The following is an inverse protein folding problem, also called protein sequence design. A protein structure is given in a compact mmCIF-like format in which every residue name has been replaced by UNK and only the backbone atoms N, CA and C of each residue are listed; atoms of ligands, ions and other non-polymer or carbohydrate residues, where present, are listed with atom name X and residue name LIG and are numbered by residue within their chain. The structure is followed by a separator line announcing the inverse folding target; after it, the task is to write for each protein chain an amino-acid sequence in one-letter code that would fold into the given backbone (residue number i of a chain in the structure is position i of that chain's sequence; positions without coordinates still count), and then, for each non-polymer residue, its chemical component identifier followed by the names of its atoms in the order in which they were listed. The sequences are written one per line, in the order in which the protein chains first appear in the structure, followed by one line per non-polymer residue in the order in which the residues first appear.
data_IF_756147836479
#
_entry.id   IF_756147836479
#
_cell.length_a   1.000
_cell.length_b   1.000
_cell.length_c   1.000
_cell.angle_alpha   90.00
_cell.angle_beta   90.00
_cell.angle_gamma   90.00
#
_symmetry.space_group_name_H-M   'P 1'
#
loop_
_entity.id
_entity.type
_entity.pdbx_description
1 polymer ?
#
# COMPACT_ATOMS: atom_id res chain seq x y z
N UNK A 1 10.49 -0.23 2.58
CA UNK A 1 9.07 -0.64 1.92
C UNK A 1 9.29 1.29 1.29
N UNK A 2 8.69 2.44 1.65
CA UNK A 2 8.69 3.09 0.61
C UNK A 2 9.22 3.51 -0.42
N UNK A 3 10.38 2.94 -0.79
CA UNK A 3 11.18 3.06 -1.78
C UNK A 3 10.78 2.41 -3.05
N UNK A 4 10.18 0.48 -2.32
CA UNK A 4 9.76 0.09 -3.55
C UNK A 4 7.81 0.51 -3.77
N UNK A 5 7.49 0.40 -2.78
CA UNK A 5 5.76 1.06 -2.48
C UNK A 5 6.07 2.43 -3.59
N UNK A 6 7.07 2.99 -3.81
CA UNK A 6 6.89 4.41 -5.12
C UNK A 6 6.73 4.09 -6.11
N UNK A 7 8.16 2.48 -6.34
CA UNK A 7 7.93 1.76 -7.71
C UNK A 7 6.80 0.90 -7.85
N UNK A 8 6.12 0.30 -7.15
CA UNK A 8 4.80 -0.28 -7.41
C UNK A 8 3.88 0.85 -7.76
N UNK A 9 3.60 1.94 -6.81
CA UNK A 9 2.61 3.05 -7.57
C UNK A 9 2.81 3.18 -8.70
N UNK A 10 3.86 3.85 -8.94
CA UNK A 10 4.70 4.36 -10.71
C UNK A 10 3.91 3.25 -11.64
N UNK A 11 4.13 2.14 -11.58
CA UNK A 11 3.82 0.78 -12.12
C UNK A 11 2.40 0.31 -12.29
N UNK A 12 1.67 1.12 -11.32
CA UNK A 12 0.13 0.60 -10.96
C UNK A 12 -0.46 1.63 -12.09
N UNK A 13 0.22 3.11 -12.02
CA UNK A 13 -0.34 4.24 -12.74
C UNK A 13 -0.03 3.91 -13.90
N UNK A 14 0.89 3.31 -15.12
CA UNK A 14 1.14 2.68 -16.13
C UNK A 14 0.44 1.80 -16.02
N UNK A 15 -0.01 0.61 -15.84
CA UNK A 15 -0.71 -0.13 -15.52
C UNK A 15 -2.73 0.45 -15.79
N UNK A 16 -2.83 0.98 -15.34
CA UNK A 16 -3.75 2.05 -14.93
C UNK A 16 -4.10 2.60 -16.68
N UNK A 17 -3.59 3.48 -16.64
CA UNK A 17 -3.28 3.67 -18.28
C UNK A 17 -3.22 2.59 -19.49
N UNK A 18 -2.61 1.86 -19.74
CA UNK A 18 -2.65 0.75 -20.59
C UNK A 18 -4.24 0.47 -20.55
N UNK A 19 -4.62 -0.01 -19.39
CA UNK A 19 -6.04 -0.63 -18.93
C UNK A 19 -6.95 0.23 -19.12
N UNK A 20 -6.67 1.44 -19.08
CA UNK A 20 -7.86 2.35 -20.13
C UNK A 20 -8.13 2.27 -20.98
N UNK A 21 -7.07 2.49 -22.17
CA UNK A 21 -6.54 2.10 -23.68
C UNK A 21 -7.06 0.84 -24.15
N UNK A 22 -7.10 -0.21 -23.66
CA UNK A 22 -7.77 -1.31 -23.84
C UNK A 22 -9.25 -1.98 -22.81
N UNK A 23 -9.41 -0.70 -22.62
CA UNK A 23 -10.75 -1.18 -22.16
C UNK A 23 -11.45 -2.50 -21.24
N UNK A 24 -10.16 -2.50 -20.45
CA UNK A 24 -9.82 -3.81 -19.70
C UNK A 24 -10.51 -3.12 -18.09
N UNK A 25 -11.49 -2.71 -17.87
CA UNK A 25 -11.99 -2.78 -16.44
C UNK A 25 -11.39 -3.43 -15.16
N UNK A 26 -10.90 -4.74 -15.43
CA UNK A 26 -10.86 -6.20 -14.35
C UNK A 26 -9.40 -5.53 -13.83
N UNK A 27 -8.05 -4.66 -14.87
CA UNK A 27 -6.90 -4.39 -14.42
C UNK A 27 -6.87 -3.28 -13.90
N UNK A 28 -7.83 -2.27 -14.32
CA UNK A 28 -7.92 -0.74 -13.97
C UNK A 28 -8.82 -0.90 -12.80
N UNK A 29 -9.43 -1.57 -12.52
CA UNK A 29 -9.98 -2.04 -10.99
C UNK A 29 -8.90 -2.38 -9.76
N UNK A 30 -8.38 -3.90 -10.32
CA UNK A 30 -6.53 -4.14 -9.82
C UNK A 30 -5.93 -3.16 -9.18
N UNK A 31 -5.66 -2.10 -10.14
CA UNK A 31 -4.44 -0.96 -10.08
C UNK A 31 -4.85 0.24 -9.15
N UNK A 32 -6.18 0.42 -9.24
CA UNK A 32 -6.67 1.44 -8.13
C UNK A 32 -6.93 0.34 -6.76
N UNK A 33 -7.06 -0.07 -6.85
CA UNK A 33 -7.67 -1.35 -5.53
C UNK A 33 -5.92 -1.84 -4.98
N UNK A 34 -4.98 -1.73 -5.77
CA UNK A 34 -3.19 -2.35 -5.29
C UNK A 34 -2.69 -0.60 -4.40
N UNK A 35 -3.11 0.51 -5.21
CA UNK A 35 -2.58 1.69 -4.60
C UNK A 35 -3.52 1.82 -3.35
N UNK A 36 -4.44 2.19 -3.19
CA UNK A 36 -5.26 2.08 -1.88
C UNK A 36 -4.74 0.73 -1.05
N UNK A 37 -4.42 -0.11 -1.20
CA UNK A 37 -3.81 -1.19 -0.22
C UNK A 37 -2.40 -0.66 0.43
N UNK A 38 -1.56 -0.43 -0.31
CA UNK A 38 -0.25 0.09 -0.27
C UNK A 38 -0.39 1.11 0.81
N UNK A 39 -1.33 2.60 0.08
CA UNK A 39 -1.42 3.38 1.17
C UNK A 39 -2.26 3.41 2.59
N UNK A 40 -2.70 2.21 2.65
CA UNK A 40 -3.71 2.10 4.12
C UNK A 40 -2.52 1.22 5.17
N UNK A 41 -1.71 0.32 4.28
CA UNK A 41 -0.03 0.26 4.74
C UNK A 41 0.75 0.80 5.38
N UNK A 42 0.95 1.61 4.91
CA UNK A 42 1.53 3.18 4.97
C UNK A 42 1.13 4.07 5.84
N UNK A 43 -0.12 4.57 5.88
CA UNK A 43 -0.47 5.58 6.29
C UNK A 43 -1.05 5.01 8.26
N UNK A 44 -1.51 3.74 7.85
CA UNK A 44 -2.01 3.44 8.87
C UNK A 44 -1.48 2.05 9.62
N UNK A 45 -1.74 0.82 9.00
CA UNK A 45 -1.01 -0.26 9.69
C UNK A 45 0.25 0.11 10.03
N UNK A 46 1.54 0.22 9.61
CA UNK A 46 2.80 0.10 9.50
C UNK A 46 3.15 1.15 11.26
N UNK A 47 2.61 2.29 11.20
CA UNK A 47 2.18 3.16 12.36
C UNK A 47 1.73 2.56 13.51
N UNK A 48 0.81 1.86 13.38
CA UNK A 48 0.56 1.01 14.41
C UNK A 48 0.82 0.05 15.16
N UNK A 49 1.15 -0.91 14.39
CA UNK A 49 2.22 -1.72 14.42
C UNK A 49 4.08 -1.45 14.96
N UNK A 50 3.99 -0.46 14.29
CA UNK A 50 5.39 0.58 15.24
C UNK A 50 4.68 0.73 16.96
N UNK A 51 3.82 1.25 17.07
CA UNK A 51 3.37 2.03 18.30
C UNK A 51 3.12 0.85 18.84
N UNK A 52 2.88 -0.08 18.80
CA UNK A 52 2.29 -1.30 19.66
C UNK A 52 3.39 -1.99 20.02
N UNK A 53 4.28 -2.22 19.16
CA UNK A 53 6.06 -2.61 19.22
C UNK A 53 6.44 -1.98 20.36
N UNK A 54 6.52 -0.49 19.86
CA UNK A 54 7.21 0.13 20.91
C UNK A 54 6.34 0.24 22.55
N UNK A 55 5.23 0.08 22.66
CA UNK A 55 4.29 -0.14 24.07
C UNK A 55 4.63 -1.52 24.69
N UNK A 56 4.94 -2.86 24.02
CA UNK A 56 5.31 -3.50 24.62
C UNK A 56 6.23 -3.72 25.04
N UNK A 57 7.57 -3.50 23.90
CA UNK A 57 8.80 -3.23 24.50
C UNK A 57 9.44 -2.54 25.64
N UNK A 58 8.15 -1.55 25.92
CA UNK A 58 9.05 -0.49 27.27
C UNK A 58 7.87 -0.80 28.58
N UNK A 59 7.12 -2.33 28.50
CA UNK A 59 6.22 -2.80 29.41
C UNK A 59 6.25 -4.19 29.22
N UNK A 60 7.28 -4.83 29.28
CA UNK A 60 7.12 -6.12 29.34
C UNK A 60 6.60 -7.08 30.36
N UNK A 61 6.43 -5.99 31.31
CA UNK A 61 5.42 -7.13 32.57
C UNK A 61 3.87 -6.37 32.54
N UNK A 62 3.27 -6.63 31.33
CA UNK A 62 2.08 -6.71 31.24
C UNK A 62 1.77 -7.94 30.60
#
# INVERSE_FOLDING_TARGET
MLAEHKAIFAAMDELRQAAELDGDQGTLDLAVQLKAHIQDEEDIVYPAAILVGQYIKNHPET
#
